data_IF_911226678428
#
_entry.id   IF_911226678428
#
_cell.length_a   1.000
_cell.length_b   1.000
_cell.length_c   1.000
_cell.angle_alpha   90.00
_cell.angle_beta   90.00
_cell.angle_gamma   90.00
#
_symmetry.space_group_name_H-M   'P 1'
#
loop_
_entity.id
_entity.type
_entity.pdbx_description
1 polymer ?
#
# COMPACT_ATOMS: atom_id res chain seq x y z
N UNK A 1 -10.75 -18.25 -36.67
CA UNK A 1 -9.20 -18.90 -35.67
C UNK A 1 -7.95 -18.03 -35.88
N UNK A 2 -7.52 -17.11 -35.39
CA UNK A 2 -6.18 -16.39 -35.79
C UNK A 2 -5.15 -16.86 -36.70
N UNK A 3 -4.90 -18.29 -36.00
CA UNK A 3 -3.59 -19.02 -36.64
C UNK A 3 -4.22 -19.63 -38.07
N UNK A 4 -5.80 -19.31 -38.72
CA UNK A 4 -5.98 -20.06 -40.25
C UNK A 4 -5.78 -18.59 -41.23
N UNK A 5 -5.67 -17.08 -40.21
CA UNK A 5 -5.36 -15.90 -41.17
C UNK A 5 -3.86 -15.95 -41.29
N UNK A 6 -3.42 -16.52 -40.72
CA UNK A 6 -1.84 -16.58 -41.07
C UNK A 6 -1.11 -17.77 -41.72
N UNK A 7 -1.70 -18.48 -42.21
CA UNK A 7 -1.21 -19.47 -43.06
C UNK A 7 -0.43 -20.42 -42.61
N UNK A 8 -0.71 -20.76 -41.47
CA UNK A 8 0.65 -21.31 -40.58
C UNK A 8 0.56 -23.15 -40.71
N UNK A 9 1.66 -23.31 -41.00
CA UNK A 9 1.89 -24.68 -41.23
C UNK A 9 1.70 -25.62 -39.76
N UNK A 10 1.21 -27.01 -39.60
CA UNK A 10 1.30 -27.31 -38.15
C UNK A 10 2.05 -27.53 -37.42
N UNK A 11 3.88 -27.78 -37.64
CA UNK A 11 4.66 -27.69 -37.39
C UNK A 11 5.19 -26.48 -36.74
N UNK A 12 4.76 -24.93 -36.71
CA UNK A 12 4.76 -23.93 -36.24
C UNK A 12 3.67 -23.07 -35.48
N UNK A 13 2.39 -23.83 -35.46
CA UNK A 13 1.19 -23.55 -34.71
C UNK A 13 1.80 -24.01 -32.93
N UNK A 14 2.48 -24.99 -32.77
CA UNK A 14 2.81 -25.78 -31.40
C UNK A 14 3.51 -24.52 -30.97
N UNK A 15 4.70 -24.13 -31.28
CA UNK A 15 5.59 -22.88 -31.62
C UNK A 15 5.40 -21.66 -30.79
N UNK A 16 4.43 -21.21 -32.19
CA UNK A 16 3.88 -19.66 -31.75
C UNK A 16 2.65 -19.70 -31.03
N UNK A 17 1.92 -20.96 -30.79
CA UNK A 17 1.22 -21.01 -29.13
C UNK A 17 1.98 -21.07 -28.03
N UNK A 18 2.62 -21.83 -27.79
CA UNK A 18 3.51 -21.59 -27.00
C UNK A 18 4.39 -20.12 -26.26
N UNK A 19 4.45 -19.85 -27.21
CA UNK A 19 5.29 -18.16 -27.32
C UNK A 19 4.47 -17.33 -26.83
N UNK A 20 2.86 -17.22 -27.70
CA UNK A 20 2.08 -16.53 -27.44
C UNK A 20 1.19 -16.89 -26.14
N UNK A 21 1.11 -18.46 -25.06
CA UNK A 21 0.58 -18.63 -23.72
C UNK A 21 1.56 -17.99 -23.07
N UNK A 22 3.07 -18.40 -23.22
CA UNK A 22 4.21 -17.69 -22.65
C UNK A 22 3.97 -16.08 -21.94
N UNK A 23 3.80 -15.16 -23.23
CA UNK A 23 3.99 -13.57 -23.04
C UNK A 23 2.75 -13.30 -22.15
N UNK A 24 1.48 -13.80 -22.70
CA UNK A 24 0.31 -13.50 -21.95
C UNK A 24 0.25 -14.08 -20.43
N UNK A 25 1.29 -15.57 -20.26
CA UNK A 25 1.75 -15.68 -18.61
C UNK A 25 2.40 -14.00 -17.84
N UNK A 26 3.44 -14.10 -18.84
CA UNK A 26 4.32 -13.35 -17.88
C UNK A 26 3.59 -11.89 -18.24
N UNK A 27 2.92 -11.22 -18.88
CA UNK A 27 1.70 -10.30 -18.83
C UNK A 27 0.74 -10.08 -17.21
N UNK A 28 0.12 -11.26 -17.59
CA UNK A 28 -0.46 -11.83 -16.39
C UNK A 28 -0.21 -12.07 -15.28
N UNK A 29 1.33 -12.26 -14.90
CA UNK A 29 2.23 -11.97 -13.69
C UNK A 29 2.71 -11.04 -13.20
N UNK A 30 3.01 -10.06 -14.19
CA UNK A 30 3.68 -8.77 -14.13
C UNK A 30 2.18 -7.92 -13.05
N UNK A 31 1.31 -8.00 -14.34
CA UNK A 31 -0.21 -7.43 -13.60
C UNK A 31 -0.50 -7.73 -12.34
N UNK A 32 -0.31 -9.16 -12.12
CA UNK A 32 -0.90 -9.84 -10.60
C UNK A 32 -0.24 -9.30 -10.09
N UNK A 33 1.11 -9.27 -9.79
CA UNK A 33 1.88 -8.58 -9.14
C UNK A 33 2.03 -6.99 -8.28
N UNK A 34 1.47 -6.14 -9.47
CA UNK A 34 1.56 -4.58 -9.79
C UNK A 34 0.35 -4.69 -8.23
N UNK A 35 -1.02 -5.59 -8.64
CA UNK A 35 -1.83 -5.47 -8.18
C UNK A 35 -1.82 -6.28 -6.05
N UNK A 36 -1.11 -6.67 -6.38
CA UNK A 36 -0.70 -7.38 -4.76
C UNK A 36 0.34 -6.54 -4.15
N UNK A 37 1.14 -5.82 -5.28
CA UNK A 37 2.07 -4.61 -4.31
C UNK A 37 0.64 -3.70 -4.03
N UNK A 38 0.17 -2.80 -4.97
CA UNK A 38 -0.91 -2.00 -4.54
C UNK A 38 -2.37 -2.17 -3.15
N UNK A 39 -2.78 -3.95 -3.10
CA UNK A 39 -3.58 -4.03 -1.84
C UNK A 39 -2.80 -4.22 -1.13
N UNK A 40 -1.22 -4.43 -1.08
CA UNK A 40 -0.85 -4.33 0.37
C UNK A 40 -0.38 -3.32 0.67
N UNK A 41 0.06 -2.17 -0.07
CA UNK A 41 -0.22 -0.75 0.01
C UNK A 41 -1.46 -0.58 0.87
N UNK A 42 -2.37 -0.54 -0.09
CA UNK A 42 -3.82 -0.15 0.27
C UNK A 42 -4.15 -0.40 1.64
N UNK A 43 -3.52 -1.83 2.07
CA UNK A 43 -4.05 -2.16 3.39
C UNK A 43 -3.15 -1.72 4.47
N UNK A 44 -2.07 -1.07 4.16
CA UNK A 44 -1.02 -0.41 5.58
C UNK A 44 -1.27 1.36 5.39
N UNK A 45 -2.19 1.62 4.05
CA UNK A 45 -2.63 3.20 4.81
C UNK A 45 -4.08 2.53 5.21
N UNK A 46 -4.94 2.00 5.23
CA UNK A 46 -6.19 1.64 6.00
C UNK A 46 -5.71 1.19 7.16
N UNK A 47 -4.91 0.34 7.79
CA UNK A 47 -4.03 0.10 8.85
C UNK A 47 -3.35 2.07 9.78
N UNK A 48 -2.77 2.46 9.11
CA UNK A 48 -2.47 3.88 9.65
C UNK A 48 -3.59 5.05 9.41
N UNK A 49 -4.49 5.09 8.76
CA UNK A 49 -5.89 5.58 9.07
C UNK A 49 -6.75 4.99 10.66
N UNK A 50 -6.75 4.22 10.78
CA UNK A 50 -7.31 3.46 11.98
C UNK A 50 -6.36 3.47 13.02
N UNK A 51 -5.27 3.54 12.73
CA UNK A 51 -3.99 3.59 13.97
C UNK A 51 -4.74 3.98 15.35
N UNK A 52 -4.91 3.66 16.34
CA UNK A 52 -5.11 4.20 17.75
C UNK A 52 -3.72 3.29 18.57
N UNK A 53 -3.36 4.24 19.63
CA UNK A 53 -2.35 3.95 21.01
C UNK A 53 -2.98 2.63 21.59
N UNK A 54 -3.94 2.47 21.70
CA UNK A 54 -4.62 1.48 22.98
C UNK A 54 -3.75 0.99 23.39
N UNK A 55 -3.57 -0.33 24.03
CA UNK A 55 -2.48 -0.52 25.15
C UNK A 55 -1.23 -0.63 24.70
N UNK A 56 -0.42 0.07 23.62
CA UNK A 56 0.64 0.01 23.39
C UNK A 56 1.61 1.55 23.92
N UNK A 57 3.08 1.53 24.65
CA UNK A 57 3.50 2.27 24.86
C UNK A 57 3.39 3.96 23.66
N UNK A 58 3.90 4.77 23.97
CA UNK A 58 3.75 5.72 22.84
C UNK A 58 5.12 5.55 22.38
N UNK A 59 5.84 5.04 22.83
CA UNK A 59 7.17 4.83 22.13
C UNK A 59 6.56 3.72 20.73
N UNK A 60 6.22 2.49 21.44
CA UNK A 60 5.31 1.54 20.30
C UNK A 60 4.66 2.52 19.11
N UNK A 61 3.64 3.10 19.76
CA UNK A 61 2.83 3.60 19.34
C UNK A 61 3.38 4.47 18.05
N UNK A 62 4.63 5.60 18.32
CA UNK A 62 4.96 6.42 17.29
C UNK A 62 5.97 5.64 16.74
N UNK A 63 6.90 4.31 16.83
CA UNK A 63 7.51 3.82 16.12
C UNK A 63 6.36 3.32 14.81
N UNK A 64 5.32 2.34 15.04
CA UNK A 64 4.65 2.27 14.06
C UNK A 64 3.90 2.99 13.43
N UNK A 65 3.34 4.08 13.96
CA UNK A 65 2.86 5.91 13.16
C UNK A 65 3.71 5.77 12.50
N UNK A 66 5.51 6.22 12.47
CA UNK A 66 6.41 6.53 11.74
C UNK A 66 5.96 5.25 10.50
N UNK A 67 6.55 4.22 10.31
CA UNK A 67 6.50 2.97 9.58
C UNK A 67 5.66 3.01 8.91
N UNK A 68 3.97 3.22 9.36
CA UNK A 68 2.78 3.39 8.32
C UNK A 68 2.60 4.58 7.49
N UNK A 69 3.54 5.72 8.84
CA UNK A 69 3.33 7.06 7.58
C UNK A 69 4.13 7.16 6.18
N UNK A 70 4.98 6.22 6.26
CA UNK A 70 5.58 5.92 4.80
C UNK A 70 4.85 5.62 3.61
N UNK A 71 3.85 4.90 3.69
CA UNK A 71 2.37 4.38 3.03
C UNK A 71 1.72 5.04 2.33
N UNK A 72 1.61 6.37 3.35
CA UNK A 72 0.48 7.62 3.37
C UNK A 72 1.71 8.97 2.88
N UNK A 73 1.77 9.42 1.43
CA UNK A 73 2.87 10.35 1.08
C UNK A 73 1.93 11.75 1.43
N UNK A 74 0.47 11.84 1.38
CA UNK A 74 -0.51 12.86 1.55
C UNK A 74 0.15 13.45 3.09
N UNK A 75 0.68 13.08 4.16
CA UNK A 75 1.27 13.41 5.33
C UNK A 75 2.28 13.57 5.65
N UNK A 76 3.12 12.95 4.54
CA UNK A 76 4.78 13.50 4.45
C UNK A 76 5.05 15.15 3.62
N UNK A 77 4.11 15.59 3.02
CA UNK A 77 4.53 16.57 2.45
C UNK A 77 4.32 17.85 3.28
N UNK A 78 5.12 18.77 3.31
CA UNK A 78 5.88 20.16 4.36
C UNK A 78 4.37 20.76 4.60
N UNK A 79 3.93 20.87 4.12
CA UNK A 79 2.06 21.54 4.23
C UNK A 79 1.28 21.04 5.44
N UNK A 80 1.23 19.52 5.15
CA UNK A 80 0.79 18.38 5.76
C UNK A 80 1.29 18.15 7.21
N UNK A 81 2.45 18.74 7.88
CA UNK A 81 2.93 18.40 8.91
C UNK A 81 2.16 18.63 9.82
N UNK A 82 1.62 19.73 9.97
CA UNK A 82 0.42 19.96 11.06
C UNK A 82 -0.93 18.48 11.64
N UNK A 83 -1.06 18.88 10.22
CA UNK A 83 -2.03 17.68 9.89
C UNK A 83 -1.94 16.16 10.47
N UNK A 84 -0.18 15.82 10.35
CA UNK A 84 0.32 14.53 10.77
C UNK A 84 0.57 14.67 12.28
N UNK A 85 1.00 16.34 12.82
CA UNK A 85 0.71 15.95 14.88
C UNK A 85 -0.86 15.74 14.70
N UNK A 86 -1.53 16.44 14.57
CA UNK A 86 -2.94 16.78 14.92
C UNK A 86 -3.25 14.92 14.84
N UNK A 87 -3.17 14.48 13.44
CA UNK A 87 -3.51 12.55 13.66
C UNK A 87 -2.71 12.02 14.86
N UNK A 88 -1.48 12.15 14.49
CA UNK A 88 -0.64 11.50 15.86
C UNK A 88 -1.46 11.44 17.47
N UNK A 89 -1.45 13.24 17.55
CA UNK A 89 -2.39 13.25 19.33
C UNK A 89 -3.34 12.46 19.21
N UNK A 90 -4.30 12.68 18.43
CA UNK A 90 -5.51 12.20 17.85
C UNK A 90 -5.72 10.41 17.63
N UNK A 91 -4.60 9.90 17.25
CA UNK A 91 -4.43 8.56 18.10
C UNK A 91 -4.20 7.95 19.31
N UNK A 92 -3.72 9.05 20.18
CA UNK A 92 -3.28 8.87 21.71
C UNK A 92 -4.57 8.76 22.37
N UNK A 93 -3.74 7.95 23.72
CA UNK A 93 -5.31 7.41 24.60
C UNK A 93 -5.38 8.88 25.34
N UNK A 94 -6.40 8.88 25.61
CA UNK A 94 -7.23 10.19 26.81
C UNK A 94 -6.69 10.58 27.20
N UNK A 95 -6.08 9.67 28.41
CA UNK A 95 -4.88 10.07 29.56
C UNK A 95 -3.83 10.66 28.97
N UNK A 96 -3.18 10.64 28.10
CA UNK A 96 -2.48 11.05 27.18
C UNK A 96 -2.28 12.38 27.19
N UNK A 97 -3.80 12.62 26.09
CA UNK A 97 -4.18 13.69 24.98
C UNK A 97 -4.50 14.71 26.48
N UNK A 98 -4.71 14.98 27.27
CA UNK A 98 -5.55 15.19 28.85
C UNK A 98 -3.64 16.31 28.93
N UNK A 99 -3.17 15.44 29.02
CA UNK A 99 -1.53 15.63 29.58
C UNK A 99 -0.91 16.97 28.96
N UNK A 100 -1.01 16.67 27.33
CA UNK A 100 -0.57 17.35 26.51
C UNK A 100 -1.73 19.11 26.51
N UNK A 101 -2.77 19.07 26.07
CA UNK A 101 -3.53 20.08 26.18
C UNK A 101 -3.44 20.85 27.47
N UNK A 102 -2.51 20.29 28.61
CA UNK A 102 -2.64 21.11 29.99
C UNK A 102 -1.02 22.23 29.99
N UNK A 103 -0.55 21.35 28.69
CA UNK A 103 0.85 22.84 28.53
C UNK A 103 0.62 23.47 27.32
N UNK A 104 -0.96 24.07 26.78
CA UNK A 104 -0.95 24.61 26.20
C UNK A 104 -1.76 25.85 26.72
N UNK A 105 -1.57 25.97 28.29
CA UNK A 105 -2.11 27.67 29.15
C UNK A 105 -0.91 28.02 29.73
#
# INVERSE_FOLDING_TARGET
RIFGAMRCLDEHRVLLGGYVLYDEADHWWGNAKQRLEADERNRKVIEFMELKQGGMTVSNYAAKFEDLCRFAPHYNIMEAKEDKCVKFENGLRPDIKQLIGFSEI
#
